data_IF_314458082778
#
_entry.id   IF_314458082778
#
_cell.length_a   1.000
_cell.length_b   1.000
_cell.length_c   1.000
_cell.angle_alpha   90.00
_cell.angle_beta   90.00
_cell.angle_gamma   90.00
#
_symmetry.space_group_name_H-M   'P 1'
#
loop_
_entity.id
_entity.type
_entity.pdbx_description
1 polymer ?
#
# COMPACT_ATOMS: atom_id res chain seq x y z
N UNK A 1 -12.40 -20.55 2.18
CA UNK A 1 -11.68 -19.75 3.77
C UNK A 1 -11.28 -18.25 3.09
N UNK A 2 -12.01 -16.79 3.50
CA UNK A 2 -11.31 -15.65 3.47
C UNK A 2 -10.51 -15.38 4.54
N UNK A 3 -9.36 -14.85 3.91
CA UNK A 3 -7.96 -13.90 4.54
C UNK A 3 -8.46 -12.51 5.20
N UNK A 4 -7.73 -12.33 6.12
CA UNK A 4 -8.30 -10.79 6.81
C UNK A 4 -6.97 -10.62 7.69
N UNK A 5 -7.16 -9.16 7.89
CA UNK A 5 -5.77 -8.63 8.73
C UNK A 5 -5.31 -9.48 9.67
N UNK A 6 -6.11 -9.64 10.63
CA UNK A 6 -5.66 -10.79 11.27
C UNK A 6 -4.68 -12.26 10.94
N UNK A 7 -5.04 -12.22 10.13
CA UNK A 7 -4.18 -13.75 9.60
C UNK A 7 -2.37 -12.70 9.10
N UNK A 8 -2.35 -11.63 8.05
CA UNK A 8 -1.28 -10.94 7.77
C UNK A 8 -0.61 -10.98 9.13
N UNK A 9 -1.11 -10.51 10.88
CA UNK A 9 -0.91 -9.91 11.85
C UNK A 9 0.05 -11.24 12.70
N UNK A 10 -0.71 -12.81 12.14
CA UNK A 10 -0.05 -13.92 12.63
C UNK A 10 1.29 -14.41 11.92
N UNK A 11 1.52 -13.93 10.45
CA UNK A 11 2.39 -14.20 9.83
C UNK A 11 3.85 -13.53 10.86
N UNK A 12 5.00 -14.70 10.20
CA UNK A 12 6.35 -14.58 10.43
C UNK A 12 7.13 -13.68 9.48
N UNK A 13 8.09 -12.84 10.75
CA UNK A 13 8.22 -11.51 9.94
C UNK A 13 9.14 -11.59 8.47
N UNK A 14 9.58 -12.98 8.25
CA UNK A 14 10.32 -13.35 7.27
C UNK A 14 8.90 -13.57 5.91
N UNK A 15 7.84 -13.62 5.80
CA UNK A 15 6.67 -13.66 4.98
C UNK A 15 6.21 -12.65 4.77
N UNK A 16 5.79 -11.84 4.02
CA UNK A 16 4.77 -11.10 3.35
C UNK A 16 3.67 -11.21 2.59
N UNK A 17 2.78 -11.05 3.08
CA UNK A 17 1.26 -11.18 2.22
C UNK A 17 0.44 -10.28 1.82
N UNK A 18 -0.06 -9.92 0.80
CA UNK A 18 -0.96 -9.19 0.73
C UNK A 18 -2.32 -10.22 0.46
N UNK A 19 -3.25 -9.14 1.01
CA UNK A 19 -4.78 -9.82 0.89
C UNK A 19 -5.30 -9.09 -0.16
N UNK A 20 -6.28 -9.12 -1.20
CA UNK A 20 -7.05 -9.09 -2.16
C UNK A 20 -8.86 -9.43 -2.04
N UNK A 21 -9.65 -8.72 -1.40
CA UNK A 21 -10.63 -8.84 -1.36
C UNK A 21 -10.67 -10.66 -0.58
N UNK A 22 -9.84 -10.98 -0.04
CA UNK A 22 -10.10 -11.91 1.14
C UNK A 22 -9.39 -12.91 0.19
N UNK A 23 -8.67 -12.57 -0.70
CA UNK A 23 -7.61 -13.72 -1.59
C UNK A 23 -6.28 -13.28 -0.97
N UNK A 24 -5.57 -13.95 -0.41
CA UNK A 24 -4.20 -13.85 -0.19
C UNK A 24 -3.12 -14.43 -0.94
N UNK A 25 -2.23 -13.31 -1.02
CA UNK A 25 -0.72 -13.11 -2.35
C UNK A 25 0.48 -13.15 -1.61
N UNK A 26 1.42 -13.94 -2.53
CA UNK A 26 2.76 -14.13 -1.32
C UNK A 26 3.34 -12.89 -2.04
N UNK A 27 3.96 -11.90 -1.52
CA UNK A 27 5.44 -11.34 -1.86
C UNK A 27 6.49 -11.66 -1.93
N UNK A 28 6.64 -12.84 -2.73
CA UNK A 28 7.94 -13.30 -3.14
C UNK A 28 8.43 -13.08 -4.73
N UNK A 29 9.74 -12.67 -5.03
CA UNK A 29 10.72 -12.77 -3.84
C UNK A 29 11.15 -11.16 -3.73
N UNK A 30 12.39 -11.13 -2.45
CA UNK A 30 12.90 -9.84 -2.09
C UNK A 30 13.15 -8.70 -3.66
N UNK A 31 12.73 -7.68 -3.12
CA UNK A 31 12.90 -6.48 -4.36
C UNK A 31 14.08 -6.87 -4.65
N UNK A 32 14.63 -6.44 -6.20
CA UNK A 32 16.28 -5.96 -6.81
C UNK A 32 16.39 -4.97 -6.78
N UNK A 33 17.47 -4.53 -6.67
CA UNK A 33 18.55 -3.43 -6.38
C UNK A 33 17.66 -2.30 -7.67
N UNK A 34 17.62 -2.55 -8.64
CA UNK A 34 16.62 -1.75 -9.66
C UNK A 34 15.36 -1.22 -9.19
N UNK A 35 15.37 -2.25 -8.41
CA UNK A 35 13.10 -1.76 -7.94
C UNK A 35 13.61 -0.71 -6.22
N UNK A 36 14.76 -1.24 -5.74
CA UNK A 36 14.70 -0.06 -4.65
C UNK A 36 15.45 1.66 -5.04
N UNK A 37 16.58 1.25 -6.24
CA UNK A 37 16.68 2.28 -6.23
C UNK A 37 15.51 3.13 -7.09
N UNK A 38 14.94 2.92 -7.54
CA UNK A 38 13.38 3.52 -8.51
C UNK A 38 12.59 3.67 -7.19
N UNK A 39 12.39 3.10 -6.60
CA UNK A 39 11.75 3.33 -5.44
C UNK A 39 12.15 4.42 -4.59
N UNK A 40 13.36 4.31 -4.10
CA UNK A 40 14.04 5.39 -3.29
C UNK A 40 14.32 6.76 -3.83
N UNK A 41 14.58 6.55 -5.52
CA UNK A 41 14.24 8.48 -6.00
C UNK A 41 13.11 8.72 -5.97
N UNK A 42 11.75 7.75 -6.09
CA UNK A 42 10.67 8.33 -6.13
C UNK A 42 10.30 8.98 -4.83
N UNK A 43 10.46 8.50 -3.62
CA UNK A 43 10.38 8.44 -2.06
C UNK A 43 10.80 9.87 -2.15
N UNK A 44 12.15 9.91 -2.05
CA UNK A 44 12.79 11.35 -2.42
C UNK A 44 12.28 12.77 -3.12
N UNK A 45 11.72 12.16 -4.68
CA UNK A 45 11.47 13.16 -5.57
C UNK A 45 9.88 13.82 -4.33
N UNK A 46 9.32 12.77 -4.14
CA UNK A 46 7.64 12.88 -3.46
C UNK A 46 7.73 13.90 -2.31
N UNK A 47 9.00 13.29 -1.13
CA UNK A 47 9.30 13.69 -0.27
C UNK A 47 9.77 15.61 0.07
N UNK A 48 10.86 15.71 -1.11
CA UNK A 48 11.15 17.47 -1.15
C UNK A 48 9.85 17.86 -1.44
N UNK A 49 9.12 17.20 -2.70
CA UNK A 49 7.96 17.86 -3.04
C UNK A 49 6.65 18.21 -1.81
N UNK A 50 6.32 17.37 -0.43
CA UNK A 50 5.70 17.11 0.41
C UNK A 50 6.22 18.24 1.60
N UNK A 51 7.51 18.69 1.59
CA UNK A 51 8.38 19.36 2.99
C UNK A 51 7.31 20.81 2.76
N UNK A 52 7.13 20.47 4.14
CA UNK A 52 6.08 22.25 4.32
C UNK A 52 4.40 22.20 4.20
N UNK A 53 4.18 20.58 3.53
CA UNK A 53 2.46 20.30 3.75
C UNK A 53 2.26 19.51 5.09
N UNK A 54 1.20 19.45 4.67
CA UNK A 54 0.50 18.05 5.74
C UNK A 54 0.85 16.46 5.57
N UNK A 55 0.89 16.47 4.08
CA UNK A 55 1.47 15.03 3.52
C UNK A 55 2.63 14.41 4.30
N UNK A 56 2.71 13.09 4.10
CA UNK A 56 3.56 12.27 4.70
C UNK A 56 3.81 11.35 3.32
N UNK A 57 5.47 11.12 2.72
CA UNK A 57 5.64 9.88 1.79
C UNK A 57 6.16 8.46 2.83
N UNK A 58 5.81 7.63 2.52
CA UNK A 58 6.22 6.23 3.32
C UNK A 58 6.89 5.12 1.98
N UNK A 59 7.24 4.19 2.44
CA UNK A 59 8.19 3.44 1.46
C UNK A 59 7.61 2.00 2.12
N UNK A 60 7.50 0.50 1.70
CA UNK A 60 7.31 -0.25 2.39
C UNK A 60 8.32 -0.64 2.97
N UNK A 61 8.50 -1.84 4.08
CA UNK A 61 7.40 -2.62 4.39
C UNK A 61 6.47 -1.50 5.31
N UNK A 62 4.95 -1.31 4.87
CA UNK A 62 4.05 -0.60 5.85
C UNK A 62 3.09 -1.07 5.29
N UNK A 63 1.88 -1.82 6.09
CA UNK A 63 0.50 -2.13 6.03
C UNK A 63 -0.26 -1.12 5.43
N UNK A 64 -1.32 -1.31 4.14
CA UNK A 64 -2.67 -0.25 4.05
C UNK A 64 -3.52 -1.19 3.87
N UNK A 65 -4.38 -1.10 4.92
CA UNK A 65 -5.94 -1.23 5.37
C UNK A 65 -6.95 -0.69 4.16
N UNK A 66 -7.80 -1.21 3.54
CA UNK A 66 -8.71 -0.90 2.48
C UNK A 66 -9.82 -1.41 3.24
N UNK A 67 -10.68 -0.02 3.79
CA UNK A 67 -11.62 -0.63 4.71
C UNK A 67 -13.24 -0.43 3.68
N UNK A 68 -13.83 -1.08 3.94
CA UNK A 68 -15.30 -0.67 3.22
C UNK A 68 -16.35 -0.15 4.09
N UNK A 69 -16.01 0.19 5.51
CA UNK A 69 -17.11 0.76 6.64
C UNK A 69 -16.14 1.05 7.47
N UNK A 70 -16.82 0.44 8.76
CA UNK A 70 -16.74 0.91 10.31
C UNK A 70 -15.93 -0.61 10.43
N UNK A 71 -15.31 -1.56 9.61
CA UNK A 71 -15.47 -2.91 10.70
C UNK A 71 -14.43 -2.77 11.16
N UNK A 72 -13.66 -3.59 12.26
CA UNK A 72 -12.49 -3.87 12.94
C UNK A 72 -11.48 -4.05 11.80
N UNK A 73 -10.02 -3.88 12.64
CA UNK A 73 -8.71 -3.26 11.56
C UNK A 73 -8.58 -5.04 11.16
N UNK A 74 -8.48 -5.85 12.16
CA UNK A 74 -7.96 -7.57 12.17
C UNK A 74 -9.27 -8.17 11.20
N UNK A 75 -10.56 -7.55 10.58
CA UNK A 75 -11.49 -7.77 9.77
C UNK A 75 -11.37 -7.53 8.72
N UNK A 76 -10.49 -6.50 8.17
CA UNK A 76 -10.39 -5.71 6.97
C UNK A 76 -9.72 -7.45 6.08
N UNK A 77 -10.32 -7.40 4.77
CA UNK A 77 -10.36 -8.57 3.93
C UNK A 77 -9.23 -7.77 2.41
N UNK A 78 -8.82 -6.40 2.93
CA UNK A 78 -7.97 -5.48 1.72
C UNK A 78 -6.80 -4.99 2.65
N UNK A 79 -5.65 -5.87 1.93
CA UNK A 79 -4.22 -5.56 2.99
C UNK A 79 -3.23 -5.55 2.18
N UNK A 80 -2.56 -4.18 0.89
CA UNK A 80 -1.42 -4.24 0.58
C UNK A 80 -0.38 -3.77 1.01
N UNK A 81 0.93 -3.98 0.57
CA UNK A 81 2.29 -2.94 0.91
C UNK A 81 2.18 -2.65 -0.38
N UNK A 82 1.79 -1.03 -1.17
CA UNK A 82 2.92 -0.28 -2.10
C UNK A 82 4.16 0.26 -1.95
N UNK A 83 5.17 0.43 -2.31
CA UNK A 83 6.17 0.41 -2.62
C UNK A 83 6.67 1.95 -1.88
N UNK A 84 5.78 2.64 -2.35
CA UNK A 84 5.65 4.02 -1.97
C UNK A 84 4.37 4.77 -2.16
N UNK A 85 4.16 5.26 -1.05
CA UNK A 85 2.62 5.88 -0.95
C UNK A 85 2.90 7.32 -0.28
N UNK A 86 1.85 8.34 -0.52
CA UNK A 86 1.33 9.24 0.10
C UNK A 86 0.38 9.21 1.23
N UNK A 87 0.19 9.31 2.33
CA UNK A 87 -0.69 10.29 3.74
C UNK A 87 -0.80 11.70 3.85
N UNK A 88 -1.93 12.43 3.37
CA UNK A 88 -2.47 13.52 3.71
C UNK A 88 -2.83 13.53 5.05
N UNK A 89 -3.63 12.89 5.28
CA UNK A 89 -4.57 12.65 6.80
C UNK A 89 -4.06 11.70 7.42
N UNK A 90 -3.21 12.57 8.53
CA UNK A 90 -2.35 11.96 9.80
C UNK A 90 -3.09 10.44 10.42
N UNK A 91 -4.96 11.52 10.54
CA UNK A 91 -5.41 10.32 11.14
C UNK A 91 -5.42 9.10 10.92
N UNK A 92 -5.45 8.72 9.82
CA UNK A 92 -4.95 7.16 9.06
C UNK A 92 -4.19 6.60 9.08
N UNK A 93 -3.09 7.13 10.35
CA UNK A 93 -1.79 6.17 9.83
C UNK A 93 -2.19 5.57 11.65
N UNK A 94 -2.14 4.04 11.87
CA UNK A 94 -2.76 3.29 12.94
C UNK A 94 -1.34 2.63 13.37
N UNK A 95 -0.82 2.85 14.65
CA UNK A 95 -0.09 2.22 14.87
C UNK A 95 1.55 1.60 13.90
N UNK A 96 0.98 0.99 13.47
CA UNK A 96 1.91 -0.31 11.86
C UNK A 96 1.14 -0.40 10.76
N UNK A 97 -0.02 0.42 10.50
CA UNK A 97 -0.22 0.43 9.37
C UNK A 97 -1.20 1.63 8.94
N UNK A 98 -1.95 2.18 7.42
CA UNK A 98 -2.22 2.70 7.56
C UNK A 98 -3.60 2.26 6.49
N UNK A 99 -5.01 3.15 7.58
CA UNK A 99 -6.46 2.95 7.30
C UNK A 99 -6.62 3.61 6.02
N UNK A 100 -7.06 3.16 5.21
CA UNK A 100 -7.64 4.38 4.03
C UNK A 100 -9.05 3.71 3.11
N UNK A 101 -10.01 4.42 3.18
CA UNK A 101 -11.69 3.96 2.99
C UNK A 101 -11.17 3.76 1.21
N UNK A 102 -11.95 2.40 1.11
CA UNK A 102 -11.98 2.26 -0.44
C UNK A 102 -11.19 3.11 -1.42
N UNK A 103 -10.41 2.77 -1.70
CA UNK A 103 -9.87 3.68 -3.29
C UNK A 103 -10.79 2.35 -4.61
N UNK A 104 -11.16 3.37 -5.29
CA UNK A 104 -12.19 2.55 -6.45
C UNK A 104 -11.02 2.11 -7.19
N UNK A 105 -10.59 0.72 -7.05
CA UNK A 105 -9.85 0.56 -8.09
C UNK A 105 -10.69 0.00 -9.19
N UNK A 106 -10.59 0.61 -10.22
CA UNK A 106 -10.87 0.21 -11.71
C UNK A 106 -10.64 -1.09 -12.13
N UNK A 107 -11.55 -1.93 -11.94
CA UNK A 107 -11.55 -3.38 -12.56
C UNK A 107 -10.36 -4.04 -14.04
N UNK A 108 -9.78 -3.09 -14.41
CA UNK A 108 -8.84 -3.23 -15.52
C UNK A 108 -7.33 -2.40 -15.36
N UNK A 109 -6.41 -2.74 -14.94
CA UNK A 109 -5.31 -2.33 -15.20
C UNK A 109 -4.08 -2.09 -13.87
N UNK A 110 -3.24 -3.77 -14.14
CA UNK A 110 -1.82 -3.16 -13.76
C UNK A 110 -0.90 -3.06 -15.46
N UNK A 111 0.10 -1.59 -15.06
CA UNK A 111 0.31 -1.47 -13.72
C UNK A 111 0.14 0.20 -13.39
N UNK A 112 -0.41 0.69 -12.66
CA UNK A 112 -0.09 2.09 -11.93
C UNK A 112 -1.56 2.78 -12.40
N UNK A 113 -2.42 3.34 -11.71
CA UNK A 113 -3.57 3.86 -11.25
C UNK A 113 -3.37 5.17 -10.26
N UNK A 114 -3.32 6.35 -10.70
CA UNK A 114 -3.19 6.89 -9.86
C UNK A 114 -5.01 7.34 -9.64
N UNK A 115 -5.77 7.16 -8.85
CA UNK A 115 -6.64 7.28 -8.65
C UNK A 115 -7.01 8.24 -7.44
N UNK A 116 -7.81 9.97 -7.51
CA UNK A 116 -8.31 10.43 -7.13
C UNK A 116 -9.83 10.14 -6.85
N UNK A 117 -9.54 10.54 -5.31
CA UNK A 117 -10.53 10.28 -4.53
C UNK A 117 -11.05 11.02 -4.42
N UNK A 118 -12.35 11.06 -5.47
CA UNK A 118 -13.41 12.50 -5.02
C UNK A 118 -13.88 13.14 -4.09
N UNK A 119 -13.15 13.94 -3.67
CA UNK A 119 -13.55 15.03 -2.33
C UNK A 119 -12.81 14.93 -1.21
N UNK A 120 -12.28 14.13 -1.07
CA UNK A 120 -11.27 13.64 0.17
C UNK A 120 -9.64 13.84 -0.11
N UNK A 121 -9.05 14.13 1.11
CA UNK A 121 -7.66 14.11 0.93
C UNK A 121 -6.75 13.21 0.94
N UNK A 122 -6.02 13.89 -0.85
CA UNK A 122 -5.15 12.92 -1.49
C UNK A 122 -4.72 11.87 -0.75
N UNK A 123 -4.77 10.64 -1.59
CA UNK A 123 -3.46 9.71 -0.96
C UNK A 123 -3.17 9.13 -2.91
N UNK A 124 -1.95 8.95 -2.42
CA UNK A 124 -1.41 8.55 -3.60
C UNK A 124 -0.70 7.28 -3.30
N UNK A 125 -1.06 5.77 -4.05
CA UNK A 125 -0.07 4.56 -4.12
C UNK A 125 0.31 4.21 -5.34
N UNK A 126 1.99 4.73 -5.31
CA UNK A 126 2.33 4.25 -6.48
C UNK A 126 3.18 2.56 -6.38
N UNK A 127 2.57 1.81 -6.74
CA UNK A 127 3.08 0.30 -6.55
C UNK A 127 3.67 0.15 -7.96
N UNK A 128 5.17 0.18 -8.01
CA UNK A 128 5.84 -0.30 -9.20
C UNK A 128 5.75 -1.59 -9.01
N UNK A 129 5.05 -2.53 -9.95
CA UNK A 129 5.10 -3.66 -10.68
C UNK A 129 5.96 -3.42 -11.54
N UNK A 130 7.17 -3.58 -10.68
CA UNK A 130 8.35 -4.24 -11.81
C UNK A 130 8.67 -5.65 -11.21
N UNK A 131 7.51 -6.50 -11.36
CA UNK A 131 7.76 -7.45 -11.32
C UNK A 131 8.29 -8.30 -12.59
N UNK A 132 10.03 -8.77 -12.02
CA UNK A 132 10.69 -9.04 -12.96
C UNK A 132 10.36 -9.49 -14.46
N UNK A 133 10.13 -8.52 -16.10
CA UNK A 133 9.78 -8.76 -16.95
C UNK A 133 11.19 -8.72 -17.83
N UNK A 134 11.97 -10.20 -17.64
CA UNK A 134 12.92 -11.00 -18.20
C UNK A 134 14.08 -10.66 -17.46
N UNK A 135 14.48 -12.57 -17.39
CA UNK A 135 15.28 -13.15 -18.14
C UNK A 135 15.18 -14.58 -17.84
#
# INVERSE_FOLDING_TARGET
MLYTYAHVLACSEHERWEILQGVPYAMSPAPTIRHQEVAGALYRILGNYMQGKACRVFITPLDVLLTEGQEPDEQIQTVIQPDVFVVCDKSKLINVAAKVHRIRLSKYSLPLRLEKTAGKNFSFMISMALKNIGS
#
